data_IF_724176147198
#
_entry.id   IF_724176147198
#
_cell.length_a   1.000
_cell.length_b   1.000
_cell.length_c   1.000
_cell.angle_alpha   90.00
_cell.angle_beta   90.00
_cell.angle_gamma   90.00
#
_symmetry.space_group_name_H-M   'P 1'
#
loop_
_entity.id
_entity.type
_entity.pdbx_description
1 polymer ?
#
# COMPACT_ATOMS: atom_id res chain seq x y z
N UNK A 1 42.85 -6.04 -6.39
CA UNK A 1 42.02 -3.92 -6.50
C UNK A 1 40.66 -4.43 -7.15
N UNK A 2 40.14 -5.61 -8.61
CA UNK A 2 38.76 -5.23 -7.99
C UNK A 2 37.91 -6.61 -7.21
N UNK A 3 38.68 -7.45 -6.85
CA UNK A 3 38.31 -7.98 -5.49
C UNK A 3 36.91 -7.40 -4.36
N UNK A 4 37.81 -6.40 -3.83
CA UNK A 4 37.56 -5.89 -2.91
C UNK A 4 36.42 -5.01 -2.73
N UNK A 5 36.21 -4.57 -3.95
CA UNK A 5 34.76 -3.62 -4.35
C UNK A 5 33.23 -4.57 -4.73
N UNK A 6 33.58 -5.48 -4.81
CA UNK A 6 32.45 -6.72 -5.34
C UNK A 6 31.79 -6.92 -4.08
N UNK A 7 32.38 -7.09 -2.82
CA UNK A 7 31.59 -7.01 -1.77
C UNK A 7 30.32 -5.81 -1.18
N UNK A 8 30.59 -4.82 -1.39
CA UNK A 8 29.94 -3.66 -1.39
C UNK A 8 28.99 -3.55 -2.35
N UNK A 9 29.06 -4.01 -3.92
CA UNK A 9 28.34 -3.89 -4.62
C UNK A 9 27.36 -4.60 -4.78
N UNK A 10 27.42 -6.15 -4.31
CA UNK A 10 26.41 -6.88 -4.21
C UNK A 10 25.12 -6.62 -3.42
N UNK A 11 25.72 -6.20 -2.10
CA UNK A 11 24.71 -5.90 -1.41
C UNK A 11 23.62 -4.36 -2.07
N UNK A 12 24.54 -3.51 -2.13
CA UNK A 12 24.14 -2.36 -2.65
C UNK A 12 23.16 -2.81 -4.05
N UNK A 13 22.99 -3.89 -4.77
CA UNK A 13 22.48 -4.32 -6.01
C UNK A 13 21.41 -4.74 -5.60
N UNK A 14 21.19 -5.64 -4.52
CA UNK A 14 20.16 -6.80 -3.87
C UNK A 14 19.16 -5.33 -3.04
N UNK A 15 20.16 -4.59 -2.57
CA UNK A 15 19.11 -2.96 -1.47
C UNK A 15 17.79 -2.68 -2.58
N UNK A 16 18.92 -2.12 -3.94
CA UNK A 16 18.36 -1.26 -5.05
C UNK A 16 17.43 -2.29 -6.02
N UNK A 17 17.51 -3.75 -6.03
CA UNK A 17 16.57 -4.65 -6.96
C UNK A 17 15.51 -4.93 -5.73
N UNK A 18 15.67 -4.73 -4.33
CA UNK A 18 14.43 -4.64 -3.60
C UNK A 18 13.62 -3.50 -3.84
N UNK A 19 14.85 -2.45 -3.15
CA UNK A 19 13.69 -1.08 -3.29
C UNK A 19 12.66 -0.72 -4.70
N UNK A 20 13.42 -1.06 -6.45
CA UNK A 20 12.78 -1.30 -7.36
C UNK A 20 11.28 -2.31 -7.26
N UNK A 21 11.64 -3.54 -6.50
CA UNK A 21 10.56 -4.46 -6.68
C UNK A 21 9.32 -3.91 -5.56
N UNK A 22 9.65 -3.40 -5.22
CA UNK A 22 8.27 -2.63 -4.12
C UNK A 22 7.84 -1.57 -4.49
N UNK A 23 8.26 -0.64 -5.57
CA UNK A 23 7.81 0.56 -6.44
C UNK A 23 7.14 -0.42 -7.55
N UNK A 24 7.64 -1.36 -8.11
CA UNK A 24 6.69 -1.83 -9.51
C UNK A 24 5.39 -2.44 -9.05
N UNK A 25 5.10 -2.91 -7.92
CA UNK A 25 3.87 -2.80 -7.41
C UNK A 25 2.95 -1.74 -7.01
N UNK A 26 3.60 -0.75 -6.70
CA UNK A 26 2.52 0.26 -6.66
C UNK A 26 1.80 0.71 -7.56
N UNK A 27 0.67 1.09 -7.06
CA UNK A 27 0.19 1.95 -8.36
C UNK A 27 0.25 3.57 -8.73
N UNK A 28 0.56 3.92 -10.30
CA UNK A 28 0.78 4.90 -10.58
C UNK A 28 0.23 6.34 -9.91
N UNK A 29 0.99 7.43 -9.90
CA UNK A 29 0.37 8.41 -8.37
C UNK A 29 -0.56 9.29 -9.10
N UNK A 30 -1.19 8.96 -10.24
CA UNK A 30 -2.02 10.07 -11.02
C UNK A 30 -3.26 9.12 -10.90
N UNK A 31 -3.18 8.05 -11.31
CA UNK A 31 -4.32 6.49 -10.84
C UNK A 31 -4.67 6.48 -9.57
N UNK A 32 -3.96 6.51 -8.69
CA UNK A 32 -4.04 6.77 -6.87
C UNK A 32 -4.70 7.97 -6.99
N UNK A 33 -4.13 9.16 -7.14
CA UNK A 33 -5.40 10.58 -6.88
C UNK A 33 -6.78 10.34 -7.50
N UNK A 34 -6.68 9.79 -8.49
CA UNK A 34 -7.96 9.77 -9.23
C UNK A 34 -8.85 9.05 -8.17
N UNK A 35 -9.12 7.77 -7.95
CA UNK A 35 -9.12 7.05 -6.89
C UNK A 35 -9.68 7.03 -5.87
N UNK A 36 -8.88 7.95 -5.43
CA UNK A 36 -8.88 8.72 -3.74
C UNK A 36 -9.98 9.27 -3.85
N UNK A 37 -9.80 10.61 -4.86
CA UNK A 37 -10.94 11.50 -5.42
C UNK A 37 -12.40 10.82 -5.47
N UNK A 38 -12.39 9.64 -6.69
CA UNK A 38 -13.81 9.51 -6.55
C UNK A 38 -14.07 8.34 -5.39
N UNK A 39 -13.16 8.47 -4.15
CA UNK A 39 -14.04 7.37 -3.38
C UNK A 39 -14.18 6.67 -2.44
N UNK A 40 -12.80 5.87 -3.49
CA UNK A 40 -12.06 4.33 -3.15
C UNK A 40 -11.84 4.47 -1.44
N UNK A 41 -12.74 2.98 -1.34
CA UNK A 41 -11.75 2.51 0.37
C UNK A 41 -10.28 2.30 0.11
N UNK A 42 -10.28 3.08 1.17
CA UNK A 42 -8.62 3.55 1.58
C UNK A 42 -8.66 2.68 2.82
N UNK A 43 -7.47 1.30 2.89
CA UNK A 43 -7.27 0.20 3.86
C UNK A 43 -5.58 0.41 4.89
N UNK A 44 -5.90 0.60 5.65
CA UNK A 44 -4.13 0.65 6.57
C UNK A 44 -4.66 -0.54 6.70
N UNK A 45 -3.10 -1.28 6.78
CA UNK A 45 -3.16 -2.23 7.15
C UNK A 45 -2.12 -2.71 8.66
N UNK A 46 -2.20 -1.59 9.30
CA UNK A 46 -0.64 -1.89 10.13
C UNK A 46 -1.65 -2.03 11.46
N UNK A 47 -1.33 -1.97 12.54
CA UNK A 47 -1.73 -2.71 13.79
C UNK A 47 -2.44 -1.21 13.95
N UNK A 48 -3.84 -1.68 15.24
CA UNK A 48 -4.43 -0.59 15.84
C UNK A 48 -4.12 0.29 16.44
N UNK A 49 -2.40 -0.35 17.21
CA UNK A 49 -1.99 1.33 18.27
C UNK A 49 -0.85 1.86 17.17
N UNK A 50 -0.35 1.55 16.08
CA UNK A 50 -0.52 2.64 15.12
C UNK A 50 -1.01 3.50 14.48
N UNK A 51 -1.83 2.89 14.11
CA UNK A 51 -3.02 4.10 13.79
C UNK A 51 -3.83 4.65 14.45
N UNK A 52 -4.24 3.95 15.84
CA UNK A 52 -4.70 5.14 16.65
C UNK A 52 -3.48 6.14 16.89
N UNK A 53 -2.08 6.12 17.22
CA UNK A 53 -1.13 7.04 17.13
C UNK A 53 -1.28 8.00 15.81
N UNK A 54 -1.44 7.88 14.82
CA UNK A 54 -1.25 8.32 13.75
C UNK A 54 -1.64 8.13 12.45
N UNK A 55 -2.66 8.53 11.36
CA UNK A 55 -3.25 7.65 9.99
C UNK A 55 -3.87 8.93 9.16
N UNK A 56 -3.54 8.63 7.83
CA UNK A 56 -4.51 9.09 6.85
C UNK A 56 -5.68 9.54 7.47
N UNK A 57 -6.19 10.48 7.26
CA UNK A 57 -7.87 11.01 7.29
C UNK A 57 -8.55 10.05 6.16
N UNK A 58 -9.82 9.58 6.81
CA UNK A 58 -10.56 9.01 5.62
C UNK A 58 -9.88 6.97 5.36
N UNK A 59 -8.81 6.85 5.81
CA UNK A 59 -8.36 5.38 6.19
C UNK A 59 -9.03 4.83 7.27
N UNK A 60 -9.29 3.31 6.56
CA UNK A 60 -10.32 2.51 7.46
C UNK A 60 -9.07 1.27 8.17
N UNK A 61 -8.74 0.93 9.24
CA UNK A 61 -8.07 0.34 9.81
C UNK A 61 -8.46 -1.28 9.71
N UNK A 62 -7.84 -2.17 8.97
CA UNK A 62 -8.03 -3.40 9.24
C UNK A 62 -6.83 -4.04 9.48
N UNK A 63 -6.12 -4.30 10.19
CA UNK A 63 -5.02 -5.11 10.34
C UNK A 63 -4.52 -6.15 9.25
N UNK A 64 -3.35 -6.55 9.34
CA UNK A 64 -3.39 -7.33 8.00
C UNK A 64 -3.15 -8.86 8.59
N UNK A 65 -3.23 -9.13 10.00
CA UNK A 65 -3.79 -9.99 10.43
C UNK A 65 -5.27 -10.38 10.33
N UNK A 66 -6.19 -9.74 10.41
CA UNK A 66 -7.53 -9.58 10.60
C UNK A 66 -8.12 -9.10 8.95
N UNK A 67 -7.58 -9.19 8.09
CA UNK A 67 -7.93 -8.89 6.96
C UNK A 67 -8.71 -9.88 6.14
N UNK A 68 -8.20 -11.16 6.25
CA UNK A 68 -9.72 -12.18 6.01
C UNK A 68 -10.71 -12.27 6.35
N UNK A 69 -11.05 -11.63 7.17
CA UNK A 69 -12.17 -12.22 8.33
C UNK A 69 -12.85 -10.59 8.30
N UNK A 70 -12.41 -9.87 7.96
CA UNK A 70 -13.17 -8.03 8.06
C UNK A 70 -13.20 -7.83 6.64
N UNK A 71 -12.85 -8.25 5.59
CA UNK A 71 -12.40 -7.11 4.75
C UNK A 71 -14.11 -6.85 3.78
N UNK A 72 -15.05 -8.46 3.76
CA UNK A 72 -16.20 -8.48 3.44
C UNK A 72 -16.82 -7.19 3.96
N UNK A 73 -16.85 -6.31 5.08
CA UNK A 73 -17.27 -5.94 6.06
C UNK A 73 -17.11 -4.55 5.52
N UNK A 74 -16.06 -4.50 4.67
CA UNK A 74 -15.37 -2.77 4.93
C UNK A 74 -15.45 -2.85 3.62
N UNK A 75 -15.37 -3.53 3.24
CA UNK A 75 -15.75 -4.03 1.09
C UNK A 75 -16.41 -5.28 0.60
N UNK A 76 -17.72 -5.05 0.91
CA UNK A 76 -18.91 -5.95 0.55
C UNK A 76 -18.40 -6.24 -1.37
N UNK A 77 -18.29 -5.09 -2.13
CA UNK A 77 -18.14 -5.75 -3.67
C UNK A 77 -17.67 -5.71 -3.66
N UNK A 78 -16.65 -7.18 -4.42
CA UNK A 78 -15.07 -7.33 -4.91
C UNK A 78 -15.14 -7.07 -5.99
N UNK A 79 -15.96 -5.84 -7.23
CA UNK A 79 -14.59 -5.21 -8.30
C UNK A 79 -15.19 -3.62 -7.97
N UNK A 80 -15.44 -3.14 -6.51
CA UNK A 80 -15.22 -2.15 -6.17
C UNK A 80 -13.64 -1.85 -6.28
N UNK A 81 -13.04 -0.40 -6.15
CA UNK A 81 -11.75 -0.44 -5.87
C UNK A 81 -11.44 -0.20 -4.66
N UNK A 82 -9.99 -1.40 -3.65
CA UNK A 82 -9.51 -1.20 -2.93
C UNK A 82 -8.15 -0.44 -2.96
N UNK A 83 -7.97 0.31 -1.88
CA UNK A 83 -6.53 0.99 -1.83
C UNK A 83 -6.06 0.91 -0.43
N UNK A 84 -4.67 0.08 -0.89
CA UNK A 84 -4.24 -0.37 0.36
C UNK A 84 -2.84 0.42 1.19
N UNK A 85 -2.43 0.75 1.90
CA UNK A 85 -0.87 1.15 2.47
C UNK A 85 -0.94 0.60 3.56
N UNK A 86 0.39 0.74 4.07
CA UNK A 86 0.81 -0.11 5.73
C UNK A 86 2.49 1.17 6.09
N UNK A 87 2.67 0.82 6.88
CA UNK A 87 3.94 1.75 7.16
C UNK A 87 4.51 1.83 5.69
N UNK A 88 5.73 0.76 5.82
CA UNK A 88 6.95 1.44 4.70
C UNK A 88 6.49 0.15 3.09
N UNK A 89 5.37 -0.20 2.76
CA UNK A 89 4.93 -1.10 1.93
C UNK A 89 4.99 -2.81 1.66
N UNK A 90 5.65 -3.07 3.15
CA UNK A 90 5.73 -4.68 2.82
C UNK A 90 4.67 -5.22 3.38
N UNK A 91 4.16 -4.87 4.46
CA UNK A 91 2.68 -5.51 4.82
C UNK A 91 1.61 -5.10 3.87
N UNK A 92 1.27 -4.03 3.08
CA UNK A 92 0.72 -3.97 1.81
C UNK A 92 1.09 -4.44 0.70
N UNK A 93 1.52 -4.62 0.61
CA UNK A 93 2.14 -5.95 -0.51
C UNK A 93 1.74 -7.38 -0.31
N UNK A 94 1.74 -8.00 0.66
CA UNK A 94 1.21 -8.83 1.42
C UNK A 94 -0.37 -8.57 1.40
N UNK A 95 -1.14 -7.73 1.70
CA UNK A 95 -2.41 -7.38 1.86
C UNK A 95 -3.53 -7.33 0.53
N UNK A 96 -2.54 -7.23 -0.95
CA UNK A 96 -3.03 -6.97 -1.92
C UNK A 96 -2.62 -8.51 -2.42
N UNK A 97 -2.14 -9.41 -2.30
CA UNK A 97 -1.99 -10.77 -2.63
C UNK A 97 -2.92 -11.50 -1.76
N UNK A 98 -3.23 -10.88 -0.54
CA UNK A 98 -4.73 -11.61 -0.04
C UNK A 98 -5.81 -11.26 -0.53
N UNK A 99 -6.06 -10.49 -0.96
CA UNK A 99 -7.56 -9.40 -1.31
C UNK A 99 -7.60 -10.09 -2.91
N UNK A 100 -6.49 -9.84 -3.91
CA UNK A 100 -6.89 -10.83 -4.90
C UNK A 100 -6.84 -12.54 -4.91
N UNK A 101 -6.36 -12.99 -4.33
CA UNK A 101 -6.72 -14.29 -3.97
C UNK A 101 -8.37 -14.95 -2.89
N UNK A 102 -8.83 -13.82 -2.59
CA UNK A 102 -10.04 -13.52 -1.98
C UNK A 102 -11.38 -13.09 -3.23
N UNK A 103 -10.41 -12.45 -4.87
CA UNK A 103 -11.47 -12.65 -5.81
C UNK A 103 -11.12 -10.84 -5.53
N UNK A 104 -11.10 -10.27 -4.91
CA UNK A 104 -10.87 -8.54 -5.24
C UNK A 104 -10.45 -8.10 -6.86
N UNK A 105 -10.66 -7.64 -7.39
CA UNK A 105 -10.67 -7.26 -8.91
C UNK A 105 -10.14 -6.47 -9.04
N UNK A 106 -9.97 -5.33 -8.30
CA UNK A 106 -9.32 -3.81 -8.39
C UNK A 106 -8.75 -3.34 -7.07
N UNK A 107 -7.62 -3.99 -6.99
CA UNK A 107 -6.67 -3.98 -5.58
C UNK A 107 -5.20 -3.19 -6.14
N UNK A 108 -5.08 -1.94 -5.73
CA UNK A 108 -3.97 -0.85 -5.90
C UNK A 108 -3.19 -0.91 -4.38
N UNK A 109 -2.20 -0.97 -4.45
CA UNK A 109 -0.95 -0.61 -3.39
C UNK A 109 -0.58 0.88 -3.27
N UNK A 110 -0.91 1.23 -2.08
CA UNK A 110 -0.61 2.84 -1.94
C UNK A 110 0.68 3.14 -1.05
N UNK A 111 1.57 1.70 -0.97
CA UNK A 111 3.15 1.49 -0.46
C UNK A 111 2.91 1.74 1.19
N UNK A 112 3.88 2.93 1.30
CA UNK A 112 4.09 3.84 2.66
C UNK A 112 3.22 4.37 3.43
N UNK A 113 2.99 4.57 4.17
CA UNK A 113 2.15 6.16 5.21
C UNK A 113 3.05 7.24 4.45
N UNK A 114 3.42 7.62 4.49
CA UNK A 114 4.37 8.79 4.01
C UNK A 114 3.53 9.09 2.19
N UNK A 115 3.75 7.74 1.87
CA UNK A 115 2.75 8.03 0.24
C UNK A 115 1.83 8.01 0.11
N UNK A 116 1.24 7.32 1.12
CA UNK A 116 -0.28 7.33 0.72
C UNK A 116 -1.17 8.88 1.89
N UNK A 117 -0.59 9.22 2.70
CA UNK A 117 -0.73 10.85 3.08
C UNK A 117 -0.55 11.90 1.87
N UNK A 118 0.20 11.74 0.55
CA UNK A 118 1.23 12.67 0.17
C UNK A 118 -0.57 12.61 -1.16
N UNK A 119 -0.15 11.23 -1.71
CA UNK A 119 -1.71 10.71 -3.00
C UNK A 119 -2.87 11.28 -1.92
N UNK A 120 -3.42 11.30 -0.91
CA UNK A 120 -4.67 11.86 0.18
C UNK A 120 -4.63 13.19 -0.29
N UNK A 121 -3.55 14.11 0.16
CA UNK A 121 -3.55 15.63 -0.26
C UNK A 121 -3.72 15.82 -1.57
N UNK A 122 -2.72 15.33 -2.39
CA UNK A 122 -3.20 15.76 -4.02
C UNK A 122 -4.45 15.04 -4.22
N UNK A 123 -5.32 14.07 -3.87
CA UNK A 123 -6.36 14.52 -4.13
C UNK A 123 -8.04 15.04 -3.82
N UNK A 124 -6.98 16.09 -2.52
CA UNK A 124 -8.52 17.29 -1.99
C UNK A 124 -7.20 18.69 -2.95
N UNK A 125 -6.02 18.68 -3.41
CA UNK A 125 -5.96 19.97 -3.85
C UNK A 125 -6.36 19.99 -5.12
N UNK A 126 -6.84 18.93 -6.09
CA UNK A 126 -6.96 18.34 -7.37
C UNK A 126 -8.76 18.82 -7.44
N UNK A 127 -9.40 19.44 -6.52
CA UNK A 127 -10.51 20.05 -6.69
C UNK A 127 -10.45 21.55 -7.32
#
# INVERSE_FOLDING_TARGET
>A
MFKDHAIWIIPLVIVIGFILFKRLGQVPKSDAVALIRDGAVMIDVRGPGEFASDHVEGAINVPLDSLEARIATVAPDKNQPVLVHCLSGTRSAFAVRTLRKLGYSQVHDLGSLGRARSLAAGAKTAE
#
